data_IF_110488681655
#
_entry.id   IF_110488681655
#
_cell.length_a   1.000
_cell.length_b   1.000
_cell.length_c   1.000
_cell.angle_alpha   90.00
_cell.angle_beta   90.00
_cell.angle_gamma   90.00
#
_symmetry.space_group_name_H-M   'P 1'
#
loop_
_entity.id
_entity.type
_entity.pdbx_description
1 polymer ?
#
# COMPACT_ATOMS: atom_id res chain seq x y z
N UNK A 1 8.53 9.59 -57.81
CA UNK A 1 9.70 9.59 -56.70
C UNK A 1 9.53 10.15 -55.42
N UNK A 2 9.14 9.56 -54.50
CA UNK A 2 8.88 10.10 -52.95
C UNK A 2 10.48 9.45 -52.65
N UNK A 3 11.01 10.73 -52.26
CA UNK A 3 12.14 10.30 -51.57
C UNK A 3 12.15 9.59 -50.29
N UNK A 4 12.09 8.35 -49.95
CA UNK A 4 12.05 8.00 -48.64
C UNK A 4 13.58 8.98 -47.90
N UNK A 5 13.01 9.42 -46.77
CA UNK A 5 13.83 10.01 -45.43
C UNK A 5 14.50 8.76 -44.92
N UNK A 6 15.54 8.41 -45.44
CA UNK A 6 16.61 7.64 -44.19
C UNK A 6 16.38 8.06 -42.85
N UNK A 7 15.54 7.64 -42.40
CA UNK A 7 15.72 8.81 -40.88
C UNK A 7 16.71 7.12 -40.24
N UNK A 8 17.92 7.36 -39.63
CA UNK A 8 18.96 6.51 -39.18
C UNK A 8 18.28 6.67 -37.48
N UNK A 9 17.41 6.22 -37.00
CA UNK A 9 16.60 5.90 -35.94
C UNK A 9 16.67 4.98 -35.71
N UNK A 10 16.93 4.06 -34.58
CA UNK A 10 16.74 2.52 -34.21
C UNK A 10 15.98 2.15 -33.51
N UNK A 11 14.51 1.92 -34.13
CA UNK A 11 13.14 1.83 -33.75
C UNK A 11 13.28 0.46 -33.11
N UNK A 12 13.29 -0.09 -31.64
CA UNK A 12 12.90 -0.87 -31.17
C UNK A 12 11.54 -1.34 -31.10
N UNK A 13 10.81 -2.36 -31.46
CA UNK A 13 9.33 -2.61 -30.75
C UNK A 13 9.54 -4.21 -30.09
N UNK A 14 9.44 -4.13 -29.08
CA UNK A 14 9.22 -5.74 -28.31
C UNK A 14 7.87 -5.97 -28.75
N UNK A 15 7.87 -7.35 -29.22
CA UNK A 15 6.70 -8.48 -29.18
C UNK A 15 6.50 -9.20 -28.62
N UNK A 16 6.16 -9.66 -27.66
CA UNK A 16 4.74 -9.01 -27.24
C UNK A 16 5.33 -7.61 -26.37
N UNK A 17 4.39 -6.51 -26.26
CA UNK A 17 4.60 -5.39 -26.09
C UNK A 17 5.21 -5.50 -24.54
N UNK A 18 5.87 -4.60 -23.88
CA UNK A 18 6.30 -4.81 -22.18
C UNK A 18 5.41 -4.04 -21.64
N UNK A 19 5.40 -4.61 -20.27
CA UNK A 19 4.37 -3.94 -19.20
C UNK A 19 5.45 -2.83 -18.98
N UNK A 20 4.52 -1.52 -18.42
CA UNK A 20 5.11 -0.59 -17.92
C UNK A 20 6.00 -1.02 -16.88
N UNK A 21 5.87 -1.36 -15.68
CA UNK A 21 7.04 -2.18 -15.19
C UNK A 21 8.37 -2.87 -15.52
N UNK A 22 7.89 -3.89 -16.38
CA UNK A 22 9.39 -4.43 -17.18
C UNK A 22 9.98 -3.09 -18.08
N UNK A 23 9.36 -2.48 -18.99
CA UNK A 23 10.23 -1.17 -19.34
C UNK A 23 10.78 -0.40 -18.25
N UNK A 24 10.06 -0.27 -17.71
CA UNK A 24 11.11 0.81 -16.15
C UNK A 24 11.78 -0.01 -15.69
N UNK A 25 12.21 -1.28 -15.03
CA UNK A 25 13.23 -2.02 -15.27
C UNK A 25 14.44 -1.83 -16.16
N UNK A 26 13.96 -1.91 -17.47
CA UNK A 26 14.48 -2.15 -18.61
C UNK A 26 15.29 -0.88 -18.85
N UNK A 27 14.76 0.27 -18.67
CA UNK A 27 15.75 1.56 -18.85
C UNK A 27 16.46 2.31 -17.52
N UNK A 28 15.48 1.50 -16.67
CA UNK A 28 16.73 2.19 -15.24
C UNK A 28 17.77 1.55 -15.44
N UNK A 29 17.91 0.16 -15.47
CA UNK A 29 19.29 -0.69 -15.81
C UNK A 29 20.28 -0.30 -16.54
N UNK A 30 19.59 -0.11 -17.99
CA UNK A 30 20.20 0.96 -19.19
C UNK A 30 20.80 1.53 -18.73
N UNK A 31 19.84 2.99 -18.44
CA UNK A 31 20.52 3.82 -17.82
C UNK A 31 21.97 3.98 -17.15
N UNK A 32 21.52 3.01 -15.89
CA UNK A 32 22.81 3.05 -14.86
C UNK A 32 24.05 2.20 -15.35
N UNK A 33 23.81 1.15 -16.45
CA UNK A 33 24.84 0.45 -17.23
C UNK A 33 25.60 1.20 -17.67
N UNK A 34 24.62 2.42 -18.52
CA UNK A 34 25.53 3.53 -19.72
C UNK A 34 26.24 4.53 -18.98
N UNK A 35 25.46 5.07 -18.02
CA UNK A 35 26.24 5.70 -16.66
C UNK A 35 27.24 5.49 -16.28
N UNK A 36 27.51 4.46 -15.73
CA UNK A 36 28.50 3.84 -14.63
C UNK A 36 29.57 3.32 -15.39
N UNK A 37 29.27 3.10 -17.03
CA UNK A 37 30.29 2.38 -18.18
C UNK A 37 31.24 3.48 -18.36
N UNK A 38 31.02 4.39 -18.49
CA UNK A 38 30.92 6.07 -19.24
C UNK A 38 32.08 6.91 -17.97
N UNK A 39 31.45 6.21 -16.89
CA UNK A 39 32.25 7.29 -15.67
C UNK A 39 32.91 6.64 -15.09
N UNK A 40 34.29 7.54 -15.45
CA UNK A 40 35.84 7.34 -14.99
C UNK A 40 35.93 7.52 -13.23
N UNK A 41 35.63 8.48 -12.53
CA UNK A 41 35.30 8.68 -11.06
C UNK A 41 34.81 6.85 -10.71
N UNK A 42 35.16 6.49 -9.50
CA UNK A 42 34.66 5.55 -9.22
C UNK A 42 33.83 5.96 -7.71
N UNK A 43 33.57 6.72 -6.91
CA UNK A 43 32.85 7.42 -6.07
C UNK A 43 31.76 7.91 -6.41
N UNK A 44 30.21 7.98 -6.68
CA UNK A 44 29.33 7.47 -7.11
C UNK A 44 28.07 7.85 -6.67
N UNK A 45 27.32 8.79 -6.59
CA UNK A 45 25.92 8.71 -5.62
C UNK A 45 24.96 8.92 -6.81
N UNK A 46 24.08 8.12 -7.26
CA UNK A 46 22.70 7.67 -7.43
C UNK A 46 21.54 8.84 -6.69
N UNK A 47 20.55 9.46 -7.09
CA UNK A 47 19.78 10.04 -6.54
C UNK A 47 18.52 9.32 -7.54
N UNK A 48 17.78 8.33 -6.83
CA UNK A 48 16.49 8.05 -7.22
C UNK A 48 15.33 8.38 -7.04
N UNK A 49 14.43 8.78 -7.26
CA UNK A 49 13.06 9.43 -7.33
C UNK A 49 12.30 8.36 -8.08
N UNK A 50 11.19 7.82 -6.67
CA UNK A 50 10.28 6.81 -6.84
C UNK A 50 10.46 5.96 -7.80
N UNK A 51 11.50 4.96 -8.14
CA UNK A 51 12.40 3.95 -8.98
C UNK A 51 11.53 3.19 -9.19
N UNK A 52 10.24 2.60 -8.60
CA UNK A 52 9.59 1.47 -7.79
C UNK A 52 8.36 2.09 -8.28
N UNK A 53 7.72 2.86 -8.63
CA UNK A 53 6.50 3.59 -8.70
C UNK A 53 5.52 3.29 -9.55
N UNK A 54 5.79 2.46 -10.78
CA UNK A 54 5.53 1.65 -11.37
C UNK A 54 5.18 -0.22 -11.78
N UNK A 55 5.97 -0.47 -10.79
CA UNK A 55 6.07 -1.63 -10.97
C UNK A 55 4.85 -2.70 -10.00
N UNK A 56 4.45 -3.63 -10.03
CA UNK A 56 3.87 -4.49 -9.36
C UNK A 56 4.54 -4.45 -8.22
N UNK A 57 3.56 -4.53 -6.86
CA UNK A 57 4.15 -4.75 -5.96
C UNK A 57 4.86 -6.28 -5.49
N UNK A 58 4.95 -7.39 -6.03
CA UNK A 58 5.98 -8.25 -5.98
C UNK A 58 7.33 -7.79 -6.49
N UNK A 59 7.47 -7.01 -7.27
CA UNK A 59 9.04 -6.16 -7.80
C UNK A 59 9.07 -5.30 -7.22
N UNK A 60 8.33 -4.52 -6.47
CA UNK A 60 8.38 -3.41 -5.39
C UNK A 60 9.36 -4.20 -4.22
N UNK A 61 8.98 -5.39 -3.98
CA UNK A 61 9.24 -6.00 -2.51
C UNK A 61 10.76 -6.97 -3.26
N UNK A 62 11.03 -6.85 -4.72
CA UNK A 62 12.35 -7.47 -5.16
C UNK A 62 13.40 -5.83 -5.33
N UNK A 63 12.73 -5.19 -5.37
CA UNK A 63 13.53 -3.63 -6.00
C UNK A 63 14.89 -3.67 -5.55
N UNK A 64 15.09 -3.78 -4.04
CA UNK A 64 16.66 -3.32 -3.92
C UNK A 64 17.60 -4.18 -3.88
N UNK A 65 17.18 -5.53 -3.87
CA UNK A 65 17.94 -6.78 -3.80
C UNK A 65 18.37 -6.62 -5.62
N UNK A 66 17.12 -6.73 -6.00
CA UNK A 66 17.82 -6.07 -7.83
C UNK A 66 18.94 -5.18 -8.37
N UNK A 67 18.35 -4.08 -7.47
CA UNK A 67 19.33 -3.06 -7.90
C UNK A 67 20.68 -3.18 -7.14
N UNK A 68 21.02 -4.07 -5.82
CA UNK A 68 21.85 -3.92 -5.58
C UNK A 68 23.23 -5.23 -5.90
N UNK A 69 21.98 -5.96 -6.04
CA UNK A 69 22.75 -7.35 -7.33
C UNK A 69 23.47 -7.05 -8.80
N UNK A 70 22.69 -6.07 -9.30
CA UNK A 70 22.58 -5.95 -10.65
C UNK A 70 24.14 -5.01 -10.56
N UNK A 71 23.92 -3.32 -9.82
CA UNK A 71 24.87 -2.79 -9.41
C UNK A 71 26.08 -3.64 -8.79
N UNK A 72 26.53 -4.29 -7.99
CA UNK A 72 28.09 -4.94 -7.57
C UNK A 72 27.90 -6.13 -8.52
N UNK A 73 27.58 -6.62 -9.03
CA UNK A 73 27.68 -7.65 -9.87
C UNK A 73 28.64 -6.95 -11.25
N UNK A 74 28.10 -6.03 -12.01
CA UNK A 74 28.86 -5.42 -12.95
C UNK A 74 29.41 -3.96 -12.80
N UNK A 75 29.60 -3.46 -11.38
CA UNK A 75 30.74 -2.65 -10.98
C UNK A 75 31.12 -2.69 -10.18
N UNK A 76 32.41 -3.96 -9.87
CA UNK A 76 33.03 -4.18 -8.20
C UNK A 76 33.94 -3.23 -8.30
N UNK A 77 34.64 -2.36 -9.31
CA UNK A 77 35.69 -1.23 -8.94
C UNK A 77 35.26 0.16 -8.56
N UNK A 78 33.85 0.41 -8.31
CA UNK A 78 33.20 1.64 -7.65
C UNK A 78 32.70 1.55 -6.53
N UNK A 79 32.49 2.40 -6.10
CA UNK A 79 31.94 2.79 -4.62
C UNK A 79 30.57 3.66 -5.25
N UNK A 80 29.59 2.81 -4.71
CA UNK A 80 27.85 3.38 -5.36
C UNK A 80 27.09 3.86 -3.83
N UNK A 81 27.07 4.91 -3.89
CA UNK A 81 25.82 5.41 -2.80
C UNK A 81 24.39 5.52 -3.59
N UNK A 82 23.52 5.17 -2.90
CA UNK A 82 22.46 5.29 -3.38
C UNK A 82 21.04 5.86 -2.55
N UNK A 83 20.89 6.77 -2.84
CA UNK A 83 19.69 7.70 -2.14
C UNK A 83 18.23 7.51 -3.06
N UNK A 84 17.25 7.13 -2.22
CA UNK A 84 15.72 7.27 -3.12
C UNK A 84 14.84 7.49 -2.50
N UNK A 85 13.61 7.40 -2.82
CA UNK A 85 12.57 8.87 -2.52
C UNK A 85 11.78 7.57 -2.50
N UNK A 86 10.47 7.26 -2.30
CA UNK A 86 9.57 6.02 -1.90
C UNK A 86 8.54 6.91 -1.64
N UNK A 87 6.61 6.39 -2.09
CA UNK A 87 5.78 6.09 -1.36
C UNK A 87 5.51 4.99 -0.86
N UNK A 88 5.87 3.81 -1.31
CA UNK A 88 6.10 2.05 -1.06
C UNK A 88 6.34 1.53 0.05
N UNK A 89 5.54 0.99 0.72
CA UNK A 89 6.00 0.39 2.20
C UNK A 89 6.62 -0.94 1.85
N UNK A 90 6.58 -1.64 0.68
CA UNK A 90 7.57 -2.15 0.39
C UNK A 90 9.14 -2.89 0.45
N UNK A 91 9.65 -1.25 0.52
CA UNK A 91 11.20 -0.49 0.28
C UNK A 91 11.80 -0.99 1.56
N UNK A 92 10.89 -0.20 2.85
CA UNK A 92 11.00 -0.21 4.01
C UNK A 92 11.10 -1.26 4.71
N UNK A 93 10.40 -2.57 4.55
CA UNK A 93 11.02 -3.55 5.12
C UNK A 93 12.08 -4.68 4.64
N UNK A 94 13.08 -3.57 3.62
CA UNK A 94 14.14 -4.25 3.89
C UNK A 94 15.58 -3.46 3.76
N UNK A 95 15.03 -2.08 4.48
CA UNK A 95 16.04 -1.08 4.76
C UNK A 95 16.03 -1.11 6.47
N UNK A 96 17.49 -0.79 7.42
CA UNK A 96 17.40 -0.41 8.79
C UNK A 96 17.02 0.93 8.86
N UNK A 97 16.31 0.80 10.42
CA UNK A 97 15.73 2.39 10.12
C UNK A 97 16.53 3.60 10.16
N UNK A 98 18.15 3.44 10.60
CA UNK A 98 19.29 4.12 10.52
C UNK A 98 19.40 4.62 8.93
N UNK A 99 19.00 4.42 7.88
CA UNK A 99 19.17 4.15 6.60
C UNK A 99 17.97 4.72 5.92
N UNK A 100 16.72 4.97 6.80
CA UNK A 100 15.38 5.65 6.44
C UNK A 100 15.09 6.93 7.03
N UNK A 101 14.92 7.83 6.01
CA UNK A 101 14.56 9.46 6.42
C UNK A 101 13.35 9.60 6.59
N UNK A 102 12.72 9.64 7.47
CA UNK A 102 10.71 10.24 7.53
C UNK A 102 10.29 11.30 7.31
N UNK A 103 9.60 11.94 5.83
CA UNK A 103 9.47 13.26 5.78
C UNK A 103 8.09 13.41 6.56
N UNK A 104 7.62 14.41 6.89
CA UNK A 104 6.28 15.16 7.34
C UNK A 104 6.02 16.16 6.94
N UNK A 105 4.72 16.63 6.77
CA UNK A 105 4.67 17.87 6.55
C UNK A 105 4.47 19.01 7.79
N UNK A 106 5.07 20.00 7.50
CA UNK A 106 4.86 20.47 8.42
C UNK A 106 3.73 21.78 9.42
N UNK A 107 3.13 21.30 10.66
CA UNK A 107 1.89 22.26 11.09
C UNK A 107 2.21 22.90 11.62
N UNK A 108 0.91 24.06 10.96
CA UNK A 108 1.18 25.46 11.56
C UNK A 108 1.69 25.54 13.02
N UNK A 109 1.24 25.01 14.11
CA UNK A 109 1.55 24.91 15.16
C UNK A 109 2.81 25.07 16.29
N UNK A 110 3.44 23.87 15.33
CA UNK A 110 5.04 23.93 15.89
C UNK A 110 6.46 24.65 15.41
N UNK A 111 6.19 26.06 14.68
CA UNK A 111 7.15 26.89 14.83
C UNK A 111 6.79 28.32 13.93
N UNK A 112 6.91 29.11 14.22
CA UNK A 112 5.90 30.92 13.53
C UNK A 112 7.15 31.10 12.67
N UNK A 113 8.32 30.33 12.29
CA UNK A 113 8.86 30.21 11.11
C UNK A 113 8.79 29.86 9.52
N UNK A 114 8.17 28.89 9.72
CA UNK A 114 7.68 28.07 8.71
C UNK A 114 6.15 27.77 7.95
N UNK A 115 6.50 28.10 6.54
CA UNK A 115 5.19 28.11 6.30
C UNK A 115 4.25 26.65 5.89
N UNK A 116 3.15 26.72 6.29
CA UNK A 116 2.35 25.78 6.22
C UNK A 116 2.74 24.76 4.53
N UNK A 117 3.05 23.62 4.83
CA UNK A 117 2.95 22.92 3.96
C UNK A 117 4.17 22.77 3.20
N UNK A 118 5.17 23.21 4.24
CA UNK A 118 6.87 22.61 4.38
C UNK A 118 7.12 21.44 4.19
N UNK A 119 8.22 20.48 3.73
CA UNK A 119 8.57 19.09 4.88
C UNK A 119 9.53 19.36 5.48
N UNK A 120 8.88 18.62 6.55
CA UNK A 120 10.04 18.63 7.74
C UNK A 120 10.75 17.13 8.23
N UNK A 121 11.99 17.07 8.50
CA UNK A 121 12.55 15.75 8.63
C UNK A 121 11.55 14.98 10.19
N UNK A 122 11.40 13.82 10.00
CA UNK A 122 10.40 13.33 11.66
C UNK A 122 11.33 13.04 12.82
N UNK A 123 11.68 13.91 13.58
CA UNK A 123 12.81 13.74 14.23
C UNK A 123 12.93 12.36 15.46
N UNK A 124 11.89 11.92 16.31
CA UNK A 124 11.36 10.63 16.40
C UNK A 124 11.47 9.59 15.78
N UNK A 125 11.22 9.81 14.27
CA UNK A 125 11.39 8.66 13.48
C UNK A 125 10.02 7.61 13.97
N UNK A 126 9.94 6.78 12.83
CA UNK A 126 8.96 5.61 13.72
C UNK A 126 9.51 4.59 15.03
N UNK A 127 9.15 4.30 16.00
CA UNK A 127 9.77 4.12 16.95
C UNK A 127 9.95 2.68 16.80
N UNK A 128 9.45 2.08 15.15
CA UNK A 128 9.65 0.62 15.02
C UNK A 128 10.67 -0.06 14.45
N UNK A 129 11.10 -0.58 14.69
CA UNK A 129 12.34 -1.19 13.56
C UNK A 129 11.52 -1.69 12.36
N UNK A 130 12.42 -1.41 10.81
CA UNK A 130 11.88 -1.20 9.46
C UNK A 130 12.19 -2.51 9.40
N UNK A 131 13.16 -3.20 9.02
CA UNK A 131 13.99 -4.22 8.27
C UNK A 131 13.16 -5.36 9.21
N UNK A 132 12.79 -6.40 7.64
CA UNK A 132 12.28 -7.37 8.02
C UNK A 132 10.49 -6.88 8.69
N UNK A 133 9.85 -5.79 8.85
CA UNK A 133 8.59 -5.78 9.72
C UNK A 133 7.85 -5.94 8.84
N UNK A 134 6.38 -6.01 9.18
CA UNK A 134 5.40 -6.41 8.87
C UNK A 134 4.65 -5.12 8.17
N UNK A 135 4.70 -5.50 6.28
CA UNK A 135 4.26 -4.29 5.54
C UNK A 135 2.94 -3.56 5.93
N UNK A 136 1.61 -3.97 6.23
CA UNK A 136 0.68 -3.45 7.18
C UNK A 136 1.11 -2.71 8.57
N UNK A 137 2.00 -3.26 9.43
CA UNK A 137 2.57 -2.10 10.24
C UNK A 137 3.25 -0.31 9.94
N UNK A 138 3.83 -0.98 8.64
CA UNK A 138 4.66 0.02 8.50
C UNK A 138 3.92 0.89 7.59
N UNK A 139 2.87 0.52 6.82
CA UNK A 139 1.93 0.84 6.28
C UNK A 139 1.13 1.80 6.95
N UNK A 140 0.45 1.90 8.44
CA UNK A 140 -0.15 2.54 9.06
C UNK A 140 0.89 3.44 10.20
N UNK A 141 2.18 2.90 10.42
CA UNK A 141 3.22 3.74 10.90
C UNK A 141 4.14 4.61 10.14
N UNK A 142 4.74 4.08 9.18
CA UNK A 142 5.63 5.04 8.45
C UNK A 142 4.88 5.79 7.61
N UNK A 143 3.51 5.58 7.14
CA UNK A 143 2.74 6.32 5.93
C UNK A 143 1.61 7.39 6.56
N UNK A 144 2.05 7.26 8.01
CA UNK A 144 1.05 8.53 8.80
C UNK A 144 -0.63 7.71 8.58
N UNK A 145 -0.79 7.08 8.00
CA UNK A 145 -2.70 6.47 7.61
C UNK A 145 -2.95 6.44 8.95
N UNK A 146 -2.98 7.17 10.10
CA UNK A 146 -3.70 7.82 11.47
C UNK A 146 -4.70 7.15 11.52
N UNK A 147 -6.13 7.70 9.80
CA UNK A 147 -7.37 7.53 9.74
C UNK A 147 -7.34 5.86 9.56
N UNK A 148 -6.92 4.71 9.61
CA UNK A 148 -6.80 3.22 9.24
C UNK A 148 -6.20 3.16 7.55
N UNK A 149 -6.35 1.68 7.51
CA UNK A 149 -6.27 1.36 6.12
C UNK A 149 -7.38 0.98 5.34
N UNK A 150 -8.40 1.28 5.56
CA UNK A 150 -9.48 0.78 4.84
C UNK A 150 -10.09 2.14 3.71
N UNK A 151 -10.34 2.11 2.22
CA UNK A 151 -10.71 3.33 1.75
C UNK A 151 -11.35 3.90 2.00
N UNK A 152 -11.29 5.42 1.81
CA UNK A 152 -12.63 6.14 2.16
C UNK A 152 -13.93 6.34 1.53
N UNK A 153 -14.15 5.33 0.42
CA UNK A 153 -15.79 5.29 -0.05
C UNK A 153 -16.12 4.05 0.85
N UNK A 154 -15.10 3.19 1.07
CA UNK A 154 -16.15 1.72 1.82
C UNK A 154 -16.27 2.16 3.73
N UNK A 155 -15.37 3.17 4.28
CA UNK A 155 -15.77 4.02 5.28
C UNK A 155 -16.86 4.79 5.27
N UNK A 156 -17.62 5.58 4.55
CA UNK A 156 -18.25 6.53 4.48
C UNK A 156 -19.95 5.69 3.91
N UNK A 157 -19.79 4.64 3.33
CA UNK A 157 -20.70 3.29 2.46
C UNK A 157 -21.34 2.88 4.01
N UNK A 158 -19.89 2.19 4.93
CA UNK A 158 -20.16 1.38 5.99
C UNK A 158 -20.95 2.60 7.13
N UNK A 159 -20.64 3.34 7.33
CA UNK A 159 -20.51 4.45 8.27
C UNK A 159 -22.01 5.05 7.96
N UNK A 160 -22.31 5.36 6.43
CA UNK A 160 -23.95 5.53 6.06
C UNK A 160 -25.00 4.01 6.88
N UNK A 161 -24.45 3.22 6.27
CA UNK A 161 -25.23 1.78 7.11
C UNK A 161 -25.59 1.74 8.72
N UNK A 162 -24.26 2.28 9.27
CA UNK A 162 -24.24 1.97 10.41
C UNK A 162 -25.12 2.67 11.14
N UNK A 163 -25.01 4.62 10.50
CA UNK A 163 -26.38 5.36 10.80
C UNK A 163 -27.78 5.02 10.61
N UNK A 164 -27.89 4.44 9.42
CA UNK A 164 -29.48 4.47 9.00
C UNK A 164 -29.61 2.80 10.19
N UNK A 165 -28.82 1.90 10.01
CA UNK A 165 -29.20 0.90 10.97
C UNK A 165 -29.07 1.47 12.88
N UNK A 166 -28.85 2.83 13.04
CA UNK A 166 -29.28 2.82 14.90
C UNK A 166 -30.31 3.79 14.64
N UNK A 167 -30.88 4.50 12.84
CA UNK A 167 -31.97 5.52 13.47
C UNK A 167 -33.16 5.07 13.67
N UNK A 168 -33.93 4.44 14.75
CA UNK A 168 -34.92 3.84 15.03
C UNK A 168 -36.11 4.64 14.23
N UNK A 169 -35.79 5.77 13.40
CA UNK A 169 -37.02 6.06 12.30
C UNK A 169 -36.40 5.31 10.77
N UNK A 170 -35.35 4.78 10.88
CA UNK A 170 -35.36 4.53 9.43
C UNK A 170 -36.16 2.99 9.47
N UNK A 171 -37.25 2.95 8.31
CA UNK A 171 -38.06 1.78 7.79
C UNK A 171 -37.65 2.08 6.51
N UNK A 172 -36.93 1.59 6.13
CA UNK A 172 -36.58 1.21 4.58
C UNK A 172 -37.70 0.18 3.75
N UNK A 173 -37.79 0.07 2.73
CA UNK A 173 -38.69 -0.43 1.67
C UNK A 173 -37.66 -1.72 1.56
N UNK A 174 -38.29 -2.84 1.19
CA UNK A 174 -37.98 -4.49 1.18
C UNK A 174 -36.81 -4.35 0.20
N UNK A 175 -36.49 -3.86 -1.26
CA UNK A 175 -35.81 -3.53 -1.89
C UNK A 175 -34.44 -3.03 -1.25
N UNK A 176 -34.59 -1.71 -0.28
CA UNK A 176 -33.43 -1.28 0.26
C UNK A 176 -32.95 -1.90 1.30
N UNK A 177 -33.68 -3.16 1.79
CA UNK A 177 -33.10 -4.05 3.29
C UNK A 177 -32.29 -5.01 2.69
N UNK A 178 -32.65 -5.20 1.33
CA UNK A 178 -31.94 -6.52 0.44
C UNK A 178 -30.78 -5.81 0.19
N UNK A 179 -30.91 -4.32 -0.36
CA UNK A 179 -29.40 -3.98 -0.90
C UNK A 179 -28.15 -3.59 0.48
N UNK A 180 -29.20 -3.10 1.72
CA UNK A 180 -28.03 -2.94 2.86
C UNK A 180 -27.75 -4.67 3.14
N UNK A 181 -28.41 -5.60 3.26
CA UNK A 181 -27.90 -6.67 3.59
C UNK A 181 -26.58 -7.26 2.49
N UNK A 182 -26.83 -7.08 0.97
CA UNK A 182 -26.10 -7.27 0.22
C UNK A 182 -24.53 -6.70 0.34
N UNK A 183 -24.93 -5.61 0.75
CA UNK A 183 -23.43 -4.57 0.72
C UNK A 183 -22.70 -4.98 2.11
N UNK A 184 -23.72 -5.71 3.41
CA UNK A 184 -23.26 -5.91 4.42
C UNK A 184 -22.18 -7.81 3.85
N UNK A 185 -22.90 -8.08 2.63
CA UNK A 185 -22.60 -9.03 2.51
C UNK A 185 -20.81 -9.31 1.84
N UNK A 186 -20.67 -8.01 1.62
CA UNK A 186 -19.29 -8.06 0.72
C UNK A 186 -18.29 -7.34 1.49
N UNK A 187 -18.40 -7.15 2.39
CA UNK A 187 -17.32 -6.44 3.95
C UNK A 187 -16.31 -7.41 3.56
N UNK A 188 -15.30 -7.50 3.53
CA UNK A 188 -14.03 -8.47 3.40
C UNK A 188 -13.11 -8.38 4.55
N UNK A 189 -13.73 -7.76 6.02
CA UNK A 189 -13.35 -7.29 7.32
C UNK A 189 -14.37 -8.75 8.67
N UNK A 190 -14.38 -9.91 8.67
CA UNK A 190 -15.32 -10.54 9.23
C UNK A 190 -15.80 -10.34 10.38
N UNK A 191 -14.75 -9.48 11.29
CA UNK A 191 -15.55 -9.08 12.35
C UNK A 191 -16.48 -7.48 12.49
N UNK A 192 -16.20 -6.61 11.72
CA UNK A 192 -17.04 -5.23 11.36
C UNK A 192 -18.33 -5.99 10.37
N UNK A 193 -18.04 -7.55 9.25
CA UNK A 193 -19.26 -7.80 9.02
C UNK A 193 -20.34 -8.44 9.65
N UNK A 194 -19.79 -9.46 10.91
CA UNK A 194 -20.81 -9.97 11.70
C UNK A 194 -21.01 -9.08 12.45
N UNK A 195 -20.75 -8.24 13.25
CA UNK A 195 -21.49 -6.68 14.09
C UNK A 195 -22.26 -5.99 13.17
N UNK A 196 -22.07 -5.88 11.55
CA UNK A 196 -22.95 -4.93 10.78
C UNK A 196 -24.26 -6.14 10.55
N UNK A 197 -23.85 -7.37 10.79
CA UNK A 197 -25.13 -7.52 10.58
C UNK A 197 -26.07 -8.47 11.34
N UNK A 198 -25.18 -8.63 12.66
CA UNK A 198 -26.08 -8.49 14.22
C UNK A 198 -26.81 -7.20 14.27
N UNK A 199 -26.78 -6.22 13.78
CA UNK A 199 -26.98 -4.93 13.65
C UNK A 199 -28.39 -4.74 12.88
N UNK A 200 -28.34 -5.45 11.91
CA UNK A 200 -29.07 -5.92 10.48
C UNK A 200 -30.35 -6.50 11.24
N UNK A 201 -29.82 -7.68 11.84
CA UNK A 201 -30.65 -8.67 12.04
C UNK A 201 -31.81 -8.20 13.82
N UNK A 202 -30.56 -7.35 14.55
CA UNK A 202 -31.63 -6.94 15.40
C UNK A 202 -33.12 -5.67 15.13
N UNK A 203 -32.45 -4.94 14.32
CA UNK A 203 -33.61 -3.91 13.76
C UNK A 203 -34.61 -4.58 12.54
N UNK A 204 -34.41 -5.67 11.89
CA UNK A 204 -35.40 -5.63 10.75
C UNK A 204 -35.89 -7.38 11.09
N UNK A 205 -35.28 -8.15 11.74
CA UNK A 205 -35.26 -9.74 11.84
C UNK A 205 -35.34 -10.72 12.73
N UNK A 206 -35.56 -9.81 14.43
CA UNK A 206 -35.71 -10.56 14.97
C UNK A 206 -35.33 -12.32 15.08
N UNK A 207 -36.14 -12.74 14.55
CA UNK A 207 -36.07 -14.59 14.52
C UNK A 207 -35.27 -15.23 13.62
N UNK A 208 -34.49 -14.15 13.09
CA UNK A 208 -33.64 -14.73 11.92
C UNK A 208 -32.20 -14.54 13.02
N UNK A 209 -32.17 -13.56 13.98
CA UNK A 209 -30.91 -13.33 14.85
C UNK A 209 -31.34 -14.44 16.18
N UNK A 210 -32.40 -14.66 16.31
CA UNK A 210 -32.22 -15.52 17.72
C UNK A 210 -31.99 -16.78 17.02
N UNK A 211 -32.58 -17.33 15.76
CA UNK A 211 -31.98 -18.50 15.26
C UNK A 211 -30.00 -19.16 14.93
N UNK A 212 -29.55 -17.61 14.37
CA UNK A 212 -28.03 -17.20 14.54
C UNK A 212 -27.25 -17.31 16.15
N UNK A 213 -28.14 -16.75 17.20
CA UNK A 213 -27.64 -17.13 18.23
C UNK A 213 -27.75 -18.15 18.69
N UNK A 214 -28.94 -19.00 18.28
CA UNK A 214 -29.33 -20.21 18.48
C UNK A 214 -27.67 -21.60 17.81
N UNK A 215 -27.48 -21.42 16.29
CA UNK A 215 -26.54 -21.87 16.11
C UNK A 215 -24.90 -21.58 16.44
N UNK A 216 -24.55 -20.57 16.93
CA UNK A 216 -23.26 -20.13 17.47
C UNK A 216 -23.53 -20.35 18.98
N UNK A 217 -24.63 -20.89 19.77
CA UNK A 217 -24.84 -21.30 21.10
C UNK A 217 -24.44 -23.00 20.98
N UNK A 218 -25.25 -23.47 19.73
CA UNK A 218 -24.32 -24.94 19.66
C UNK A 218 -22.99 -25.40 19.48
N UNK A 219 -22.47 -24.59 18.17
CA UNK A 219 -20.93 -24.56 18.00
C UNK A 219 -20.08 -24.55 18.95
N UNK A 220 -20.35 -23.68 20.37
CA UNK A 220 -20.17 -23.62 22.07
C UNK A 220 -20.24 -24.66 22.24
N UNK A 221 -21.15 -25.40 22.83
CA UNK A 221 -21.55 -26.35 23.14
C UNK A 221 -20.96 -27.94 22.62
N UNK A 222 -20.75 -27.45 22.14
CA UNK A 222 -19.81 -28.81 21.34
C UNK A 222 -18.30 -28.26 21.23
N UNK A 223 -17.87 -27.04 20.99
CA UNK A 223 -16.45 -27.30 21.65
C UNK A 223 -16.23 -27.45 22.66
N UNK A 224 -16.70 -27.19 23.70
CA UNK A 224 -16.83 -27.39 25.02
C UNK A 224 -16.59 -29.02 25.83
N UNK A 225 -17.67 -29.50 25.07
CA UNK A 225 -17.49 -31.10 25.35
C UNK A 225 -16.23 -31.51 24.90
N UNK A 226 -15.40 -30.97 24.00
CA UNK A 226 -13.72 -31.53 23.64
C UNK A 226 -13.15 -31.19 24.91
N UNK A 227 -13.03 -30.69 26.04
CA UNK A 227 -12.36 -30.45 27.16
C UNK A 227 -13.27 -31.32 28.16
N UNK A 228 -13.78 -31.58 28.06
CA UNK A 228 -14.61 -33.01 29.10
C UNK A 228 -14.20 -34.43 28.41
#
# INVERSE_FOLDING_TARGET
>A
MVEQTKSDFLFFEFHPNLSTGQETYLYQFASFYNALKKEINNDIVFCIDEGESTMHPNWQRQYIKYLTDFLSSNFTDKNIQIILTSHSPFLLSDLQKENVIFLEKYKKDEDKNQKEGNCKVLKDGIKKQTFGANIHTLLSDGFFMSDGLMGEFAKQTINKIIEDLKNDNYKPQKEEKERVFKIIQTIGEPFLKQKLLDMYYKKFDKEARKKELEKEKARIEEELKKYD
#
